data_IF_995495853135
#
_entry.id   IF_995495853135
#
_cell.length_a   1.000
_cell.length_b   1.000
_cell.length_c   1.000
_cell.angle_alpha   90.00
_cell.angle_beta   90.00
_cell.angle_gamma   90.00
#
_symmetry.space_group_name_H-M   'P 1'
#
loop_
_entity.id
_entity.type
_entity.pdbx_description
1 polymer ?
#
# COMPACT_ATOMS: atom_id res chain seq x y z
N UNK A 1 -12.29 8.94 4.33
CA UNK A 1 -12.18 7.32 4.01
C UNK A 1 -12.58 7.61 2.38
N UNK A 2 -11.41 7.52 1.42
CA UNK A 2 -12.02 7.40 -0.02
C UNK A 2 -11.83 5.67 -0.43
N UNK A 3 -12.49 5.16 -1.02
CA UNK A 3 -12.92 4.17 -2.24
C UNK A 3 -12.84 3.89 -3.54
N UNK A 4 -11.91 4.05 -4.32
CA UNK A 4 -12.16 3.52 -5.50
C UNK A 4 -13.60 2.89 -6.63
N UNK A 5 -14.34 3.17 -6.21
CA UNK A 5 -15.65 2.10 -6.34
C UNK A 5 -15.56 1.79 -8.19
N UNK A 6 -15.51 2.73 -8.79
CA UNK A 6 -15.41 2.64 -10.27
C UNK A 6 -13.81 2.04 -10.96
N UNK A 7 -13.21 1.62 -10.08
CA UNK A 7 -12.56 0.87 -10.59
C UNK A 7 -12.07 -0.60 -10.90
N UNK A 8 -11.70 -1.33 -11.28
CA UNK A 8 -12.00 -2.65 -11.58
C UNK A 8 -11.44 -3.43 -9.94
N UNK A 9 -11.85 -4.43 -9.99
CA UNK A 9 -11.84 -5.67 -8.67
C UNK A 9 -10.22 -6.22 -9.04
N UNK A 10 -9.49 -5.72 -8.17
CA UNK A 10 -8.66 -6.25 -7.64
C UNK A 10 -8.26 -8.09 -7.78
N UNK A 11 -7.35 -8.56 -8.77
CA UNK A 11 -7.52 -9.75 -8.95
C UNK A 11 -6.47 -10.27 -9.88
N UNK A 12 -6.05 -11.67 -9.84
CA UNK A 12 -5.08 -12.18 -10.82
C UNK A 12 -4.82 -11.51 -12.43
N UNK A 13 -6.18 -11.34 -12.70
CA UNK A 13 -6.43 -11.24 -14.31
C UNK A 13 -6.81 -9.84 -14.83
N UNK A 14 -7.19 -8.63 -13.85
CA UNK A 14 -7.19 -7.19 -14.40
C UNK A 14 -5.86 -6.84 -14.67
N UNK A 15 -6.39 -5.97 -15.65
CA UNK A 15 -4.81 -4.81 -16.03
C UNK A 15 -4.73 -4.08 -14.54
N UNK A 16 -3.68 -3.64 -14.62
CA UNK A 16 -3.23 -2.86 -13.16
C UNK A 16 -3.74 -0.95 -14.27
N UNK A 17 -3.86 -0.82 -14.95
CA UNK A 17 -3.32 0.09 -15.32
C UNK A 17 -4.46 1.51 -15.23
N UNK A 18 -5.90 0.96 -14.62
CA UNK A 18 -6.73 1.78 -14.05
C UNK A 18 -6.71 2.46 -12.81
N UNK A 19 -6.10 1.29 -12.10
CA UNK A 19 -5.61 1.60 -10.61
C UNK A 19 -4.21 2.48 -10.54
N UNK A 20 -3.51 2.30 -11.46
CA UNK A 20 -1.70 3.01 -11.45
C UNK A 20 -2.20 4.47 -12.39
N UNK A 21 -3.03 4.65 -13.14
CA UNK A 21 -3.77 6.42 -13.66
C UNK A 21 -4.54 6.75 -12.26
N UNK A 22 -5.36 6.10 -11.60
CA UNK A 22 -5.71 7.10 -10.42
C UNK A 22 -4.79 6.80 -9.47
N UNK A 23 -3.81 5.70 -8.92
CA UNK A 23 -2.83 6.21 -7.85
C UNK A 23 -1.74 7.52 -8.88
N UNK A 24 -1.43 7.34 -10.25
CA UNK A 24 -0.49 8.51 -10.42
C UNK A 24 -1.69 10.19 -10.30
N UNK A 25 -3.17 10.47 -10.64
CA UNK A 25 -4.32 11.35 -10.20
C UNK A 25 -3.76 11.70 -8.74
N UNK A 26 -3.73 10.85 -8.05
CA UNK A 26 -3.60 10.90 -6.38
C UNK A 26 -2.41 11.65 -6.07
N UNK A 27 -1.82 10.63 -6.03
CA UNK A 27 -0.11 11.42 -5.92
C UNK A 27 0.31 12.67 -6.39
N UNK A 28 -0.32 13.10 -7.65
CA UNK A 28 0.11 14.75 -8.24
C UNK A 28 -0.88 15.61 -7.36
N UNK A 29 -2.01 15.44 -7.40
CA UNK A 29 -2.90 16.08 -6.01
C UNK A 29 -2.49 16.03 -5.13
N UNK A 30 -1.72 15.39 -4.10
CA UNK A 30 -1.38 15.37 -2.83
C UNK A 30 0.42 16.22 -3.09
N UNK A 31 0.15 16.44 -3.94
CA UNK A 31 1.99 16.87 -4.45
C UNK A 31 3.38 15.88 -4.19
N UNK A 32 2.62 14.79 -4.33
CA UNK A 32 4.20 13.86 -3.85
C UNK A 32 3.33 13.30 -2.04
N UNK A 33 4.13 13.55 -1.17
CA UNK A 33 3.72 12.99 0.14
C UNK A 33 3.09 11.77 0.00
N UNK A 34 3.02 10.94 0.17
CA UNK A 34 1.82 9.15 -0.66
C UNK A 34 3.04 8.40 0.36
N UNK A 35 2.42 7.68 0.82
CA UNK A 35 2.52 6.50 1.44
C UNK A 35 1.76 5.34 0.32
N UNK A 36 2.77 4.38 -0.04
CA UNK A 36 2.18 3.36 -1.05
C UNK A 36 2.30 2.08 0.04
N UNK A 37 1.01 1.91 -0.19
CA UNK A 37 0.81 0.08 0.61
C UNK A 37 0.57 -0.83 -0.34
N UNK A 38 1.45 -1.85 -0.73
CA UNK A 38 0.81 -2.67 -1.17
C UNK A 38 0.63 -3.76 -0.49
N UNK A 39 0.43 -4.94 -1.13
CA UNK A 39 0.27 -6.86 -1.29
C UNK A 39 1.35 -7.53 -1.55
N UNK A 40 2.16 -6.80 -2.34
CA UNK A 40 3.52 -7.88 -2.65
C UNK A 40 4.48 -6.90 -3.17
N UNK A 41 5.66 -7.22 -2.68
CA UNK A 41 6.72 -6.37 -3.50
C UNK A 41 7.03 -6.19 -4.87
N UNK A 42 6.24 -7.28 -5.31
CA UNK A 42 5.91 -7.15 -7.00
C UNK A 42 5.01 -6.23 -7.46
N UNK A 43 3.89 -5.68 -7.08
CA UNK A 43 3.27 -4.73 -6.91
C UNK A 43 3.39 -3.52 -6.54
N UNK A 44 4.55 -3.15 -5.70
CA UNK A 44 5.09 -1.87 -5.53
C UNK A 44 5.69 -1.63 -6.22
N UNK A 45 6.73 -2.56 -6.94
CA UNK A 45 7.80 -2.20 -7.75
C UNK A 45 7.06 -1.66 -9.32
N UNK A 46 5.98 -2.41 -9.62
CA UNK A 46 5.49 -2.26 -10.81
C UNK A 46 4.75 -0.71 -11.02
N UNK A 47 4.66 -0.51 -9.67
CA UNK A 47 3.63 1.38 -9.06
C UNK A 47 4.87 1.78 -9.22
N UNK A 48 6.07 1.86 -8.85
CA UNK A 48 7.32 2.55 -8.62
C UNK A 48 7.84 2.92 -10.00
N UNK A 49 8.02 1.83 -10.87
CA UNK A 49 8.71 1.97 -11.97
C UNK A 49 7.76 2.84 -12.86
N UNK A 50 6.34 2.40 -13.21
CA UNK A 50 5.49 3.74 -14.05
C UNK A 50 5.40 4.36 -13.50
N UNK A 51 5.16 5.01 -12.05
CA UNK A 51 4.81 6.09 -11.52
C UNK A 51 6.10 6.94 -11.80
N UNK A 52 7.74 6.63 -11.81
CA UNK A 52 8.60 7.02 -12.11
C UNK A 52 8.67 7.96 -13.18
N UNK A 53 8.19 6.97 -14.10
CA UNK A 53 7.73 7.56 -16.01
C UNK A 53 7.23 8.62 -16.12
N UNK A 54 5.69 9.10 -15.36
CA UNK A 54 4.78 9.82 -15.29
C UNK A 54 4.88 10.87 -14.35
N UNK A 55 5.70 10.56 -13.15
CA UNK A 55 5.32 11.92 -12.37
C UNK A 55 7.09 12.72 -12.04
N UNK A 56 6.78 13.83 -11.80
CA UNK A 56 7.80 14.69 -11.44
C UNK A 56 8.07 14.46 -9.83
N UNK A 57 8.43 13.47 -9.16
CA UNK A 57 8.67 13.20 -8.01
C UNK A 57 8.97 12.18 -7.13
N UNK A 58 9.78 12.47 -6.48
CA UNK A 58 10.40 11.39 -6.48
C UNK A 58 9.90 9.95 -5.70
N UNK A 59 10.10 8.79 -6.21
CA UNK A 59 9.35 7.92 -5.48
C UNK A 59 10.54 6.79 -5.21
N UNK A 60 10.88 6.30 -3.22
CA UNK A 60 11.81 6.00 -2.92
C UNK A 60 10.56 4.11 -2.68
N UNK A 61 11.44 2.83 -3.01
CA UNK A 61 11.07 1.98 -3.15
C UNK A 61 11.63 1.04 -2.16
N UNK A 62 11.10 0.07 -1.50
CA UNK A 62 11.41 -0.62 -0.14
C UNK A 62 11.73 -1.91 -0.76
N UNK A 63 13.07 -1.91 -0.30
CA UNK A 63 14.76 -2.80 -0.74
C UNK A 63 15.43 -2.35 -1.61
N UNK A 64 15.54 -1.00 -2.27
CA UNK A 64 16.54 -0.11 -2.32
C UNK A 64 17.08 0.72 -2.04
N UNK A 65 16.81 0.68 -0.23
CA UNK A 65 17.67 1.11 0.65
C UNK A 65 17.10 0.64 2.03
N UNK A 66 17.70 0.43 3.17
CA UNK A 66 17.18 0.13 4.69
C UNK A 66 16.29 1.15 4.95
N UNK A 67 14.98 0.58 5.80
CA UNK A 67 13.68 0.58 5.65
C UNK A 67 14.34 2.20 6.62
N UNK A 68 15.10 2.74 7.62
CA UNK A 68 15.29 3.58 8.50
C UNK A 68 15.97 4.37 7.39
N UNK A 69 16.65 4.42 6.48
CA UNK A 69 17.15 5.25 5.30
C UNK A 69 16.18 5.74 4.80
N UNK A 70 14.69 5.09 4.14
CA UNK A 70 13.88 5.38 3.28
C UNK A 70 12.96 5.72 3.65
N UNK A 71 12.84 5.71 5.44
CA UNK A 71 11.92 6.56 6.19
C UNK A 71 11.68 7.93 6.53
N UNK A 72 13.68 8.04 6.43
CA UNK A 72 14.45 9.46 6.63
C UNK A 72 14.25 10.51 5.74
N UNK A 73 14.67 9.73 4.39
CA UNK A 73 14.24 10.74 3.16
C UNK A 73 13.38 10.96 2.70
N UNK A 74 11.98 9.76 2.94
CA UNK A 74 10.64 10.34 3.33
C UNK A 74 10.21 11.50 3.82
N UNK A 75 10.42 11.02 5.09
CA UNK A 75 10.39 12.33 6.67
C UNK A 75 10.62 13.66 5.85
N UNK A 76 12.09 13.65 4.91
CA UNK A 76 12.58 14.76 4.49
C UNK A 76 12.28 15.54 3.94
N UNK A 77 11.80 14.98 3.12
CA UNK A 77 11.12 16.06 1.60
C UNK A 77 9.82 15.60 1.26
N UNK A 78 8.81 16.69 1.42
CA UNK A 78 7.30 16.29 1.32
C UNK A 78 6.88 16.03 -0.30
N UNK A 79 7.50 16.36 -1.01
CA UNK A 79 7.16 15.80 -2.53
C UNK A 79 7.47 14.15 -2.72
N UNK A 80 8.36 13.92 -1.71
CA UNK A 80 9.09 12.33 -2.01
C UNK A 80 7.44 11.34 -1.52
N UNK A 81 7.51 10.34 -2.33
CA UNK A 81 6.85 9.06 -1.84
C UNK A 81 7.67 7.83 -1.71
N UNK A 82 6.53 7.18 -0.65
CA UNK A 82 7.15 5.90 -0.42
C UNK A 82 6.55 4.85 -1.06
N UNK A 83 6.76 3.54 -1.06
CA UNK A 83 5.91 2.42 -2.09
C UNK A 83 6.91 1.40 -1.15
N UNK A 84 6.09 0.34 -0.65
CA UNK A 84 6.52 -0.70 -0.26
C UNK A 84 5.50 -1.78 0.81
N UNK A 85 5.66 -2.70 1.07
CA UNK A 85 4.52 -3.77 1.76
C UNK A 85 3.86 -3.35 3.18
N UNK A 86 3.02 -4.19 3.54
CA UNK A 86 2.70 -4.04 4.78
C UNK A 86 3.43 -3.83 5.51
N UNK A 87 4.74 -4.56 5.66
CA UNK A 87 5.87 -4.36 6.92
C UNK A 87 6.27 -2.86 7.42
N UNK A 88 5.83 -2.04 6.26
CA UNK A 88 6.08 -0.83 6.44
C UNK A 88 4.74 -0.49 7.44
N UNK A 89 3.93 -0.99 7.96
CA UNK A 89 2.62 -0.51 8.65
C UNK A 89 3.21 -0.79 10.38
N UNK A 90 4.11 -1.20 11.10
CA UNK A 90 4.34 -1.99 11.85
C UNK A 90 5.47 -0.89 12.25
N UNK A 91 5.46 0.12 13.09
CA UNK A 91 6.80 1.43 14.06
C UNK A 91 7.18 2.31 13.21
N UNK A 92 6.15 2.95 12.32
CA UNK A 92 6.62 3.98 10.54
C UNK A 92 5.77 5.06 11.47
N UNK A 93 6.58 6.41 12.04
CA UNK A 93 5.92 7.57 12.18
C UNK A 93 6.73 8.35 11.67
N UNK A 94 6.07 8.85 10.55
CA UNK A 94 6.53 10.33 9.23
C UNK A 94 5.95 11.28 10.30
N UNK A 95 6.37 11.61 10.90
CA UNK A 95 6.17 13.45 11.75
C UNK A 95 6.02 14.66 10.38
N UNK A 96 4.93 15.65 10.81
CA UNK A 96 5.21 16.49 9.55
C UNK A 96 4.71 16.04 8.86
N UNK A 97 4.88 17.28 7.32
CA UNK A 97 3.70 17.64 6.08
C UNK A 97 4.10 16.09 5.02
N UNK A 98 4.67 15.21 5.44
CA UNK A 98 4.98 14.67 3.93
C UNK A 98 4.42 13.26 4.28
N UNK A 99 4.04 13.37 5.16
CA UNK A 99 2.55 11.92 4.76
C UNK A 99 1.06 12.29 4.82
N UNK A 100 0.67 12.53 4.02
CA UNK A 100 -0.76 13.23 3.79
C UNK A 100 -1.36 12.07 3.20
N UNK A 101 -1.14 11.60 1.93
CA UNK A 101 -1.87 10.55 1.15
C UNK A 101 -1.47 8.90 1.64
N UNK A 102 -1.81 8.24 1.95
CA UNK A 102 -1.90 6.73 2.67
C UNK A 102 -2.62 6.04 0.99
N UNK A 103 -2.17 5.10 0.63
CA UNK A 103 -2.92 4.25 -0.60
C UNK A 103 -2.56 2.99 -0.53
N UNK A 104 -3.48 2.31 -0.20
CA UNK A 104 -3.59 0.58 -0.14
C UNK A 104 -4.24 0.40 -1.59
N UNK A 105 -3.08 -0.75 -1.99
CA UNK A 105 -3.65 -1.71 -3.29
C UNK A 105 -4.87 -2.61 -2.64
N UNK A 106 -4.79 -3.48 -1.85
CA UNK A 106 -6.04 -4.15 -1.21
C UNK A 106 -5.55 -3.83 0.13
N UNK A 107 -7.00 -3.62 0.87
CA UNK A 107 -7.17 -4.26 2.05
C UNK A 107 -6.19 -5.43 2.92
N UNK A 108 -5.67 -5.46 3.42
CA UNK A 108 -5.08 -6.98 4.04
C UNK A 108 -5.82 -7.84 5.05
N UNK A 109 -6.77 -8.52 4.10
CA UNK A 109 -7.50 -9.34 4.81
C UNK A 109 -6.49 -10.60 5.15
N UNK A 110 -6.34 -11.50 6.45
CA UNK A 110 -5.57 -12.66 6.78
C UNK A 110 -6.11 -13.44 5.80
N UNK A 111 -5.66 -14.86 4.89
CA UNK A 111 -5.84 -15.59 4.20
C UNK A 111 -6.90 -16.38 4.66
N UNK A 112 -7.97 -16.73 4.14
CA UNK A 112 -8.89 -17.85 4.69
C UNK A 112 -8.01 -19.53 4.99
N UNK A 113 -7.25 -19.43 4.36
CA UNK A 113 -6.15 -20.91 4.62
C UNK A 113 -5.13 -21.01 5.31
N UNK A 114 -4.77 -19.36 6.67
CA UNK A 114 -3.90 -19.14 7.40
C UNK A 114 -4.09 -20.46 8.42
N UNK A 115 -3.70 -21.31 8.83
CA UNK A 115 -3.73 -22.64 10.20
C UNK A 115 -4.41 -22.14 10.91
N UNK A 116 -3.81 -20.38 11.86
CA UNK A 116 -4.24 -20.29 12.80
C UNK A 116 -5.26 -19.32 12.58
N UNK A 117 -6.07 -18.89 11.95
CA UNK A 117 -6.98 -18.42 11.54
C UNK A 117 -7.96 -19.82 11.19
N UNK A 118 -7.58 -21.02 10.63
CA UNK A 118 -8.85 -21.13 11.01
C UNK A 118 -8.88 -22.45 11.95
N UNK A 119 -7.93 -22.17 12.80
CA UNK A 119 -7.93 -22.98 14.17
C UNK A 119 -8.95 -22.07 15.29
N UNK A 120 -8.98 -20.87 14.65
CA UNK A 120 -9.69 -19.79 15.99
C UNK A 120 -11.38 -19.78 15.27
N UNK A 121 -11.41 -20.03 14.01
CA UNK A 121 -12.79 -20.28 13.31
C UNK A 121 -13.37 -20.97 13.64
N UNK A 122 -12.79 -22.45 13.58
CA UNK A 122 -13.41 -23.94 14.44
C UNK A 122 -13.66 -23.40 15.38
N UNK A 123 -12.82 -22.62 16.29
CA UNK A 123 -13.06 -22.85 17.82
C UNK A 123 -14.60 -21.93 18.25
N UNK A 124 -14.84 -20.58 16.81
CA UNK A 124 -15.93 -19.51 17.29
C UNK A 124 -17.15 -20.37 16.93
N UNK A 125 -17.20 -21.19 15.76
CA UNK A 125 -17.96 -21.68 15.12
C UNK A 125 -18.82 -23.14 16.48
N UNK A 126 -17.20 -24.03 16.73
CA UNK A 126 -17.73 -24.34 17.84
C UNK A 126 -18.35 -24.10 19.07
N UNK A 127 -18.09 -22.58 19.48
CA UNK A 127 -18.80 -22.30 20.65
C UNK A 127 -20.13 -21.69 20.37
N UNK A 128 -21.02 -21.62 18.80
CA UNK A 128 -21.58 -21.28 18.61
C UNK A 128 -21.93 -19.53 17.87
N UNK A 129 -21.08 -19.20 17.49
CA UNK A 129 -20.67 -17.92 17.29
C UNK A 129 -20.41 -17.76 15.90
N UNK A 130 -20.89 -16.61 14.94
CA UNK A 130 -20.35 -16.44 13.37
C UNK A 130 -18.81 -16.36 13.58
N UNK A 131 -17.96 -17.04 12.46
CA UNK A 131 -16.15 -16.59 12.40
C UNK A 131 -15.70 -15.73 11.23
N UNK A 132 -17.36 -15.14 10.76
CA UNK A 132 -16.84 -13.77 9.76
C UNK A 132 -17.08 -12.63 10.16
#
# INVERSE_FOLDING_TARGET
>A
LYVARHLNTPGREGSRTDMLDELAELVEAAGGRTLGLFSSMRGAKAAAEELRGRLDKPILLQGEETLGELIKNFAADPETCLFGTLSLWQGVDVPGASCQLVVMDRIPFPRPDDPLMSARQKAVEEAGGNGF
#
